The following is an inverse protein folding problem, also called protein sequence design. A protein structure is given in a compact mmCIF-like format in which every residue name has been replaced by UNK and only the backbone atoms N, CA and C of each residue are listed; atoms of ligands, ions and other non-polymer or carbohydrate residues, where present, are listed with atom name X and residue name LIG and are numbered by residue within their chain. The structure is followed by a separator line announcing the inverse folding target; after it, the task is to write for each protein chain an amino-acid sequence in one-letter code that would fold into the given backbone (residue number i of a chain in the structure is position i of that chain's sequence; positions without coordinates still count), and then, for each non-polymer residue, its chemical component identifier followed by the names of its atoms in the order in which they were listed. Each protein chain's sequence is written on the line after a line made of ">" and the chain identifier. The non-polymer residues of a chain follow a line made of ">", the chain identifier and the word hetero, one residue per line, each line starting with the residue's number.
data_IF_955032537997
#
_entry.id   IF_955032537997
#
_cell.length_a   1.000
_cell.length_b   1.000
_cell.length_c   1.000
_cell.angle_alpha   90.00
_cell.angle_beta   90.00
_cell.angle_gamma   90.00
#
_symmetry.space_group_name_H-M   'P 1'
#
loop_
_entity.id
_entity.type
_entity.pdbx_description
1 polymer ?
#
# COMPACT_ATOMS: atom_id res chain seq x y z
N UNK A 1 36.32 -50.24 42.56
CA UNK A 1 36.44 -49.73 41.50
C UNK A 1 34.79 -49.93 40.77
N UNK A 2 34.27 -48.60 40.74
CA UNK A 2 33.27 -48.48 40.02
C UNK A 2 33.35 -47.05 39.33
N UNK A 3 33.29 -47.40 38.06
CA UNK A 3 33.71 -46.45 36.99
C UNK A 3 31.98 -45.44 36.98
N UNK A 4 31.87 -44.25 36.76
CA UNK A 4 30.97 -43.29 36.72
C UNK A 4 31.01 -43.04 34.96
N UNK A 5 30.08 -43.17 34.14
CA UNK A 5 30.17 -42.51 33.46
C UNK A 5 28.98 -41.58 33.11
N UNK A 6 29.80 -40.26 32.80
CA UNK A 6 29.10 -38.79 32.41
C UNK A 6 28.25 -38.93 30.89
N UNK A 7 27.19 -39.06 31.31
CA UNK A 7 26.55 -38.78 30.01
C UNK A 7 25.94 -37.15 29.68
N UNK A 8 26.67 -36.14 28.70
CA UNK A 8 26.95 -35.29 28.02
C UNK A 8 25.32 -35.20 27.23
N UNK A 9 24.85 -34.58 27.56
CA UNK A 9 23.78 -34.08 26.99
C UNK A 9 23.67 -33.14 25.60
N UNK A 10 23.91 -33.08 24.94
CA UNK A 10 23.86 -31.90 24.01
C UNK A 10 22.53 -31.50 23.36
N UNK A 11 22.55 -30.01 23.96
CA UNK A 11 21.32 -29.42 23.60
C UNK A 11 21.72 -28.87 22.18
N UNK A 12 21.15 -29.00 21.07
CA UNK A 12 20.94 -29.05 19.81
C UNK A 12 19.68 -27.18 19.57
N UNK A 13 20.33 -26.54 19.42
CA UNK A 13 19.42 -24.69 19.15
C UNK A 13 19.19 -25.08 17.92
N UNK A 14 17.70 -25.03 17.85
CA UNK A 14 17.29 -24.96 16.92
C UNK A 14 17.22 -23.33 16.47
N UNK A 15 17.99 -23.40 15.28
CA UNK A 15 17.87 -22.00 14.41
C UNK A 15 17.10 -21.93 13.68
N UNK A 16 15.78 -21.02 14.21
CA UNK A 16 14.73 -20.53 13.04
C UNK A 16 15.46 -19.92 12.30
N UNK A 17 15.22 -20.12 10.65
CA UNK A 17 15.75 -19.94 10.00
C UNK A 17 14.82 -18.87 9.01
N UNK A 18 14.69 -17.43 9.53
CA UNK A 18 13.71 -16.22 9.03
C UNK A 18 14.24 -16.33 7.58
N UNK A 19 12.93 -17.15 6.78
CA UNK A 19 13.08 -17.05 5.27
C UNK A 19 13.08 -15.78 5.00
N UNK A 20 13.96 -15.05 4.56
CA UNK A 20 14.04 -14.27 3.27
C UNK A 20 13.78 -14.53 2.13
N UNK A 21 12.75 -13.91 1.42
CA UNK A 21 12.06 -14.01 0.24
C UNK A 21 13.28 -13.33 -0.72
N UNK A 22 13.52 -14.40 -1.52
CA UNK A 22 14.56 -13.68 -2.68
C UNK A 22 14.10 -11.90 -3.12
N UNK A 23 14.74 -11.46 -3.15
CA UNK A 23 14.55 -10.19 -3.72
C UNK A 23 14.82 -10.64 -4.90
N UNK A 24 13.96 -10.18 -5.81
CA UNK A 24 14.48 -10.33 -7.43
C UNK A 24 15.42 -8.67 -7.32
N UNK A 25 16.82 -9.38 -7.81
CA UNK A 25 17.41 -7.92 -8.46
C UNK A 25 17.01 -6.71 -9.05
N UNK A 26 17.05 -5.92 -8.14
CA UNK A 26 16.41 -3.85 -8.52
C UNK A 26 16.70 -4.39 -10.15
N UNK A 27 16.45 -3.41 -11.15
CA UNK A 27 16.56 -3.51 -12.32
C UNK A 27 16.73 -1.89 -12.10
N UNK A 28 17.88 -1.52 -12.86
CA UNK A 28 18.09 -0.18 -13.20
C UNK A 28 16.79 0.14 -13.94
N UNK A 29 16.71 1.70 -13.19
CA UNK A 29 16.04 2.62 -14.07
C UNK A 29 16.91 2.64 -15.44
N UNK A 30 15.99 2.79 -16.22
CA UNK A 30 16.12 3.44 -17.57
C UNK A 30 15.47 4.40 -18.32
N UNK A 31 16.57 5.10 -18.77
CA UNK A 31 15.77 6.35 -19.65
C UNK A 31 15.60 5.61 -20.79
N UNK A 32 14.37 6.26 -21.28
CA UNK A 32 13.27 5.93 -22.47
C UNK A 32 13.31 7.11 -23.68
N UNK A 33 12.96 7.16 -24.45
CA UNK A 33 12.58 8.35 -25.03
C UNK A 33 11.52 8.55 -25.21
N UNK A 34 11.29 9.80 -25.25
CA UNK A 34 9.78 10.56 -25.59
C UNK A 34 8.96 10.28 -26.91
N UNK A 35 7.81 9.91 -27.29
CA UNK A 35 7.23 9.73 -28.00
C UNK A 35 7.32 10.68 -29.20
N UNK A 36 7.10 10.63 -30.35
CA UNK A 36 7.42 11.81 -31.55
C UNK A 36 6.11 12.62 -30.65
N UNK A 37 6.01 14.03 -30.98
CA UNK A 37 5.43 14.89 -30.80
C UNK A 37 5.35 15.47 -29.58
N UNK A 38 5.98 14.73 -28.61
CA UNK A 38 6.27 14.79 -26.89
C UNK A 38 6.98 16.43 -26.67
N UNK A 39 6.00 17.36 -26.44
CA UNK A 39 7.57 18.60 -26.22
C UNK A 39 7.54 18.85 -24.55
N UNK A 40 6.65 18.26 -23.44
CA UNK A 40 6.54 18.77 -21.69
C UNK A 40 7.53 17.98 -21.32
N UNK A 41 8.16 16.78 -21.91
CA UNK A 41 9.31 15.93 -21.24
C UNK A 41 10.46 16.22 -21.75
N UNK A 42 11.65 16.55 -20.79
CA UNK A 42 13.00 16.86 -21.44
C UNK A 42 13.96 15.19 -21.47
N UNK A 43 13.26 14.44 -20.60
CA UNK A 43 13.50 13.32 -20.19
C UNK A 43 12.50 12.10 -19.35
N UNK A 44 12.62 10.91 -19.91
CA UNK A 44 11.88 9.99 -19.07
C UNK A 44 12.25 8.44 -18.79
N UNK A 45 11.92 8.74 -17.65
CA UNK A 45 13.17 7.29 -16.84
C UNK A 45 12.34 6.51 -16.61
N UNK A 46 12.20 5.22 -16.63
CA UNK A 46 11.22 3.80 -16.62
C UNK A 46 12.19 3.19 -15.38
N UNK A 47 11.56 3.38 -14.15
CA UNK A 47 11.64 3.44 -12.89
C UNK A 47 11.18 1.71 -12.63
N UNK A 48 10.10 1.22 -13.17
CA UNK A 48 9.43 0.18 -12.83
C UNK A 48 8.98 -1.04 -13.78
N UNK A 49 9.52 -2.37 -13.56
CA UNK A 49 9.37 -3.60 -14.41
C UNK A 49 8.89 -4.52 -14.68
N UNK A 50 7.60 -4.86 -15.33
CA UNK A 50 6.72 -5.99 -14.72
C UNK A 50 6.00 -5.87 -13.64
N UNK A 51 4.68 -6.53 -13.58
CA UNK A 51 3.25 -6.21 -12.82
C UNK A 51 2.19 -4.52 -13.25
N UNK A 52 1.53 -4.66 -12.66
CA UNK A 52 0.68 -3.35 -12.52
C UNK A 52 1.34 -2.68 -11.68
N UNK A 53 1.38 -1.84 -12.22
CA UNK A 53 1.94 -0.36 -11.09
C UNK A 53 1.10 0.77 -11.45
N UNK A 54 0.81 1.27 -10.18
CA UNK A 54 -0.11 2.42 -9.67
C UNK A 54 -0.27 3.21 -9.08
N UNK A 55 -0.79 4.11 -8.72
CA UNK A 55 -0.86 5.21 -7.65
C UNK A 55 0.06 5.47 -7.04
N UNK A 56 0.97 5.84 -7.44
CA UNK A 56 2.79 6.64 -7.27
C UNK A 56 2.69 7.86 -6.73
N UNK A 57 3.11 8.08 -5.00
CA UNK A 57 2.79 9.50 -4.61
C UNK A 57 4.59 9.46 -4.12
N UNK A 58 4.87 10.99 -4.25
CA UNK A 58 6.46 10.63 -3.48
C UNK A 58 6.13 11.42 -1.85
N UNK A 59 6.99 10.79 -1.30
CA UNK A 59 7.39 11.36 0.24
C UNK A 59 7.32 12.76 0.13
N UNK A 60 7.78 13.52 0.82
CA UNK A 60 7.76 14.86 1.44
C UNK A 60 8.97 15.59 1.12
N UNK A 61 10.17 14.44 1.45
CA UNK A 61 11.67 14.74 1.14
C UNK A 61 11.76 14.64 -0.49
N UNK A 62 10.79 13.88 -1.30
CA UNK A 62 11.00 13.58 -2.75
C UNK A 62 12.23 12.57 -2.82
N UNK A 63 12.34 11.62 -1.87
CA UNK A 63 13.20 10.35 -1.97
C UNK A 63 12.78 9.51 -2.14
N UNK A 64 11.56 9.27 -1.78
CA UNK A 64 11.21 7.71 -1.91
C UNK A 64 9.70 8.10 -2.99
N UNK A 65 9.28 7.08 -3.26
CA UNK A 65 8.02 6.89 -3.62
C UNK A 65 6.90 5.59 -3.20
N UNK A 66 5.93 5.98 -2.76
CA UNK A 66 4.82 4.77 -2.19
C UNK A 66 3.92 4.60 -3.38
N UNK A 67 3.80 3.26 -3.79
CA UNK A 67 3.01 2.69 -4.86
C UNK A 67 1.93 1.82 -4.42
N UNK A 68 1.19 1.08 -5.28
CA UNK A 68 0.33 0.21 -5.65
C UNK A 68 0.83 -0.82 -6.63
N UNK A 69 0.94 -2.57 -6.73
CA UNK A 69 1.78 -2.95 -7.58
C UNK A 69 1.30 -4.32 -7.37
N UNK A 70 1.62 -5.29 -8.42
CA UNK A 70 0.76 -6.83 -8.49
C UNK A 70 2.78 -7.23 -9.19
N UNK A 71 3.69 -7.01 -8.29
CA UNK A 71 5.13 -7.56 -8.50
C UNK A 71 5.27 -8.29 -7.97
N UNK A 72 6.28 -9.26 -7.57
CA UNK A 72 6.58 -10.04 -7.14
C UNK A 72 5.36 -11.14 -7.06
N UNK A 73 4.57 -11.87 -8.14
CA UNK A 73 3.98 -12.56 -8.03
C UNK A 73 2.63 -12.52 -7.69
N UNK A 74 1.95 -11.06 -6.60
CA UNK A 74 0.84 -10.91 -6.11
C UNK A 74 0.16 -11.32 -7.20
N UNK A 75 -1.27 -11.78 -6.66
CA UNK A 75 -2.75 -11.50 -7.40
C UNK A 75 -3.15 -10.60 -7.77
N UNK A 76 -3.25 -9.58 -6.90
CA UNK A 76 -3.46 -8.31 -6.48
C UNK A 76 -2.49 -7.09 -6.15
N UNK A 77 -2.81 -5.81 -6.34
CA UNK A 77 -2.41 -4.50 -5.83
C UNK A 77 -1.85 -5.22 -3.98
N UNK A 78 -0.82 -5.33 -3.84
CA UNK A 78 -0.30 -4.38 -2.57
C UNK A 78 0.59 -3.32 -2.55
N UNK A 79 0.40 -2.89 -1.51
CA UNK A 79 1.37 -1.08 -1.34
C UNK A 79 2.93 -1.92 -0.87
N UNK A 80 4.00 -0.76 -1.75
CA UNK A 80 5.41 -0.64 -1.81
C UNK A 80 5.63 0.41 -1.89
N UNK A 81 7.27 0.50 -1.39
CA UNK A 81 7.81 1.68 -1.11
C UNK A 81 8.90 1.60 -1.79
N UNK A 82 9.47 2.34 -2.90
CA UNK A 82 11.01 2.64 -3.04
C UNK A 82 11.56 4.00 -3.75
N UNK A 83 12.54 3.50 -3.69
CA UNK A 83 13.48 5.28 -3.71
C UNK A 83 12.94 5.69 -5.71
N UNK A 84 13.17 7.22 -5.33
CA UNK A 84 12.79 7.95 -6.66
C UNK A 84 13.40 7.60 -7.88
N UNK A 85 14.93 6.52 -7.97
CA UNK A 85 15.49 6.23 -8.69
C UNK A 85 15.21 4.70 -9.24
N UNK A 86 14.44 4.33 -7.86
CA UNK A 86 14.07 2.83 -8.73
C UNK A 86 14.41 1.78 -7.84
N UNK A 87 16.10 2.55 -7.12
CA UNK A 87 16.14 1.53 -5.65
C UNK A 87 15.20 1.20 -4.68
N UNK A 88 16.12 0.25 -4.10
CA UNK A 88 15.41 -0.63 -2.76
C UNK A 88 14.10 -0.83 -2.64
N UNK A 89 12.84 -1.48 -3.60
CA UNK A 89 11.69 -1.29 -3.85
C UNK A 89 11.41 -2.31 -3.43
N UNK A 90 10.63 -2.30 -2.01
CA UNK A 90 9.76 -3.34 -1.14
C UNK A 90 8.38 -3.35 -1.22
N UNK A 91 7.92 -4.78 -0.40
CA UNK A 91 6.56 -4.72 -0.07
C UNK A 91 6.31 -3.86 1.29
N UNK A 92 5.39 -3.10 1.80
CA UNK A 92 5.10 -3.08 3.03
C UNK A 92 3.87 -3.46 3.82
N UNK A 93 2.63 -3.67 2.56
CA UNK A 93 1.66 -4.39 3.12
C UNK A 93 2.11 -5.69 3.59
N UNK A 94 0.89 -6.72 4.21
CA UNK A 94 0.84 -7.67 4.58
C UNK A 94 0.94 -8.91 3.93
N UNK A 95 0.35 -8.59 2.67
CA UNK A 95 0.44 -9.60 1.58
C UNK A 95 -0.70 -10.27 1.32
N UNK A 96 -1.75 -9.69 2.63
CA UNK A 96 -3.42 -10.25 2.23
C UNK A 96 -4.23 -9.40 1.92
N UNK A 97 -5.26 -9.78 0.77
CA UNK A 97 -6.37 -9.04 0.07
C UNK A 97 -5.93 -8.00 -0.73
N UNK A 98 -6.42 -7.22 -1.07
CA UNK A 98 -5.70 -5.96 -2.08
C UNK A 98 -5.76 -4.67 -1.51
N UNK A 99 -4.62 -4.28 -2.04
CA UNK A 99 -4.43 -2.34 -1.10
C UNK A 99 -4.38 -1.20 -2.32
N UNK A 100 -5.12 -0.05 -1.94
CA UNK A 100 -4.74 1.09 -2.92
C UNK A 100 -4.50 2.58 -2.14
N UNK A 101 -4.14 3.35 -3.20
CA UNK A 101 -4.02 4.87 -2.44
C UNK A 101 -3.17 4.80 -1.33
N UNK A 102 -1.51 4.85 -1.37
CA UNK A 102 -1.09 4.91 -0.25
C UNK A 102 -0.26 6.24 -0.49
N UNK A 103 0.14 7.17 1.34
CA UNK A 103 0.55 8.39 1.57
C UNK A 103 1.40 8.44 2.85
N UNK A 104 2.63 8.99 2.19
CA UNK A 104 3.34 9.39 3.08
C UNK A 104 2.39 10.86 4.77
N UNK A 105 2.71 10.18 5.68
CA UNK A 105 2.86 11.33 6.68
C UNK A 105 4.11 12.37 6.84
N UNK A 106 3.66 13.53 6.96
CA UNK A 106 5.23 14.35 7.45
C UNK A 106 6.20 13.48 8.31
N UNK A 107 7.48 13.55 7.81
CA UNK A 107 8.97 13.08 8.42
C UNK A 107 8.95 11.87 7.76
N UNK A 108 8.20 11.01 6.54
CA UNK A 108 8.27 9.75 5.81
C UNK A 108 8.75 8.38 6.23
N UNK A 109 8.48 8.43 7.52
CA UNK A 109 8.97 7.51 8.47
C UNK A 109 7.29 6.60 7.99
N UNK A 110 6.15 6.77 8.34
CA UNK A 110 4.97 6.07 8.30
C UNK A 110 3.64 6.09 6.95
N UNK A 111 3.24 5.95 6.63
CA UNK A 111 2.56 5.82 4.95
C UNK A 111 1.04 5.16 5.86
N UNK A 112 -0.23 5.77 5.24
CA UNK A 112 -1.46 5.21 5.24
C UNK A 112 -1.70 4.67 4.10
N UNK A 113 -2.80 3.63 3.57
CA UNK A 113 -3.17 3.05 2.81
C UNK A 113 -4.19 2.29 3.07
N UNK A 114 -5.57 2.48 1.73
CA UNK A 114 -6.69 1.60 1.80
C UNK A 114 -6.24 0.17 1.98
N UNK A 115 -6.65 -0.94 2.70
CA UNK A 115 -7.12 -2.11 2.43
C UNK A 115 -8.05 -3.34 2.28
N UNK A 116 -8.44 -4.38 1.86
CA UNK A 116 -9.32 -5.52 2.51
C UNK A 116 -8.96 -6.05 3.07
N UNK A 117 -7.79 -6.15 3.98
CA UNK A 117 -7.06 -7.28 4.46
C UNK A 117 -8.03 -7.59 5.92
N UNK A 118 -8.93 -6.76 6.17
CA UNK A 118 -9.59 -7.38 7.39
C UNK A 118 -10.69 -7.71 6.97
N UNK A 119 -11.30 -8.48 5.80
CA UNK A 119 -12.32 -8.38 4.92
C UNK A 119 -12.68 -9.65 4.14
N UNK A 120 -11.21 -9.81 2.91
CA UNK A 120 -11.12 -10.82 2.28
C UNK A 120 -9.34 -10.58 2.67
N UNK A 121 -9.17 -12.27 3.12
CA UNK A 121 -7.38 -12.22 3.09
C UNK A 121 -6.80 -13.06 1.36
N UNK A 122 -7.52 -13.15 1.05
CA UNK A 122 -7.09 -13.64 -0.60
C UNK A 122 -7.79 -12.05 -1.60
N UNK A 123 -6.98 -12.33 -2.91
CA UNK A 123 -7.34 -11.28 -3.97
C UNK A 123 -8.83 -11.47 -3.96
N UNK A 124 -9.69 -10.38 -4.25
CA UNK A 124 -11.06 -10.38 -5.02
C UNK A 124 -11.24 -10.54 -5.97
N UNK A 125 -11.97 -10.95 -6.74
CA UNK A 125 -12.27 -11.23 -8.21
C UNK A 125 -12.13 -9.98 -9.11
N UNK A 126 -11.66 -10.20 -10.06
CA UNK A 126 -11.72 -9.22 -11.09
C UNK A 126 -12.88 -9.03 -11.66
N UNK A 127 -13.33 -7.62 -11.61
CA UNK A 127 -14.56 -7.51 -12.71
C UNK A 127 -14.66 -8.22 -13.96
N UNK A 128 -15.80 -8.52 -14.68
CA UNK A 128 -15.99 -8.74 -16.18
C UNK A 128 -16.12 -7.61 -17.22
N UNK A 129 -14.52 -7.51 -17.53
CA UNK A 129 -13.91 -6.82 -18.68
C UNK A 129 -14.92 -6.61 -19.90
N UNK A 130 -16.05 -7.76 -20.17
CA UNK A 130 -16.32 -7.75 -21.61
C UNK A 130 -18.12 -6.64 -20.78
N UNK A 131 -17.83 -6.03 -20.11
CA UNK A 131 -19.06 -5.00 -19.89
C UNK A 131 -18.55 -3.87 -19.45
N UNK A 132 -17.67 -3.25 -20.17
CA UNK A 132 -16.92 -2.36 -20.08
C UNK A 132 -15.99 -2.22 -18.59
N UNK A 133 -15.72 -1.05 -18.36
CA UNK A 133 -15.06 -0.58 -17.09
C UNK A 133 -15.86 -0.68 -15.82
N UNK A 134 -15.76 -1.66 -15.14
CA UNK A 134 -16.52 -1.32 -13.54
C UNK A 134 -15.85 -1.69 -12.38
N UNK A 135 -16.05 -0.36 -11.86
CA UNK A 135 -15.28 -0.38 -10.54
C UNK A 135 -15.66 -1.61 -9.50
N UNK A 136 -14.91 -1.97 -9.07
CA UNK A 136 -15.34 -2.81 -7.34
C UNK A 136 -15.31 -2.05 -6.05
N UNK A 137 -16.36 -1.62 -5.82
CA UNK A 137 -16.82 -0.94 -4.45
C UNK A 137 -16.00 -2.15 -3.36
N UNK A 138 -15.01 -2.58 -3.38
CA UNK A 138 -14.33 -3.60 -2.81
C UNK A 138 -14.26 -3.07 -0.90
N UNK A 139 -14.44 -4.01 0.00
CA UNK A 139 -14.72 -3.38 1.48
C UNK A 139 -12.96 -3.10 2.09
N UNK A 140 -13.20 -1.88 1.79
CA UNK A 140 -11.30 -0.94 2.35
C UNK A 140 -11.39 -0.30 3.45
N UNK A 141 -10.73 -0.54 4.10
CA UNK A 141 -10.24 0.10 5.35
C UNK A 141 -8.93 1.15 5.23
N UNK A 142 -8.96 1.99 5.62
CA UNK A 142 -7.42 3.11 6.13
C UNK A 142 -6.87 2.02 6.93
N UNK A 143 -5.52 1.98 6.61
CA UNK A 143 -4.59 1.32 7.61
C UNK A 143 -3.41 2.27 7.58
N UNK A 144 -2.52 2.14 8.40
CA UNK A 144 -1.18 3.00 9.04
C UNK A 144 -0.32 1.89 8.82
N UNK A 145 1.36 2.33 8.67
CA UNK A 145 2.08 1.19 8.41
C UNK A 145 3.31 2.09 8.51
N UNK A 146 4.22 1.83 9.16
CA UNK A 146 6.03 2.06 9.09
C UNK A 146 6.12 1.92 7.58
N UNK A 147 7.19 2.74 7.11
CA UNK A 147 7.80 2.52 6.00
C UNK A 147 8.40 1.30 5.67
N UNK A 148 9.34 0.57 6.82
CA UNK A 148 9.67 -0.43 7.06
C UNK A 148 8.73 -2.01 7.03
N UNK A 149 7.73 -1.84 6.97
CA UNK A 149 6.47 -2.32 7.33
C UNK A 149 5.74 -3.09 8.61
N UNK A 150 6.90 -2.28 9.43
CA UNK A 150 6.35 -3.08 10.85
C UNK A 150 4.85 -2.00 11.63
N UNK A 151 4.44 -1.76 12.48
CA UNK A 151 3.22 -1.57 12.93
C UNK A 151 1.81 -0.98 12.21
N UNK A 152 1.34 -2.36 11.54
CA UNK A 152 0.02 -2.23 10.58
C UNK A 152 -0.68 -1.63 11.19
N UNK A 153 -1.33 -0.62 11.62
CA UNK A 153 -2.46 -0.11 12.31
C UNK A 153 -4.08 0.05 11.50
N UNK A 154 -5.15 -0.43 11.51
CA UNK A 154 -6.32 -0.33 10.60
C UNK A 154 -7.04 0.97 11.72
N UNK A 155 -7.19 1.55 10.49
CA UNK A 155 -7.83 3.20 11.47
C UNK A 155 -9.61 3.44 11.19
N UNK A 156 -9.86 2.38 10.06
CA UNK A 156 -11.84 2.21 10.12
C UNK A 156 -11.48 1.03 10.03
N UNK A 157 -13.19 0.78 10.26
CA UNK A 157 -13.97 -0.47 10.65
C UNK A 157 -14.89 0.09 10.51
N UNK A 158 -15.76 -0.25 8.81
CA UNK A 158 -17.12 0.64 8.51
C UNK A 158 -17.46 -0.78 7.60
N UNK A 159 -17.45 -1.84 7.56
CA UNK A 159 -17.39 -2.74 6.79
C UNK A 159 -17.97 -2.69 4.99
N UNK A 160 -17.30 -1.31 4.77
CA UNK A 160 -18.07 -0.98 3.33
C UNK A 160 -16.97 -0.47 2.26
N UNK A 161 -17.17 -0.11 1.46
CA UNK A 161 -15.83 1.06 0.42
C UNK A 161 -15.40 1.94 1.36
N UNK A 162 -13.89 1.95 1.97
CA UNK A 162 -13.76 3.21 2.78
C UNK A 162 -12.30 3.32 1.93
N UNK A 163 -11.99 4.45 0.80
CA UNK A 163 -10.15 4.34 -0.05
C UNK A 163 -10.50 5.78 -0.11
N UNK A 164 -9.51 5.73 -0.97
CA UNK A 164 -8.97 7.45 -1.39
C UNK A 164 -8.68 8.61 -0.43
N UNK A 165 -7.68 7.89 0.33
CA UNK A 165 -7.52 8.57 0.78
C UNK A 165 -6.41 9.47 0.98
N UNK A 166 -6.14 11.12 1.04
CA UNK A 166 -5.63 12.22 0.89
C UNK A 166 -5.28 12.69 2.46
N UNK A 167 -3.84 13.08 2.61
CA UNK A 167 -3.19 14.03 3.71
C UNK A 167 -3.81 15.34 3.63
N UNK A 168 -4.23 16.40 4.35
CA UNK A 168 -4.22 17.62 4.92
C UNK A 168 -2.51 18.15 4.22
N UNK A 169 -3.02 19.53 3.86
CA UNK A 169 -1.20 20.04 3.93
C UNK A 169 -0.61 20.19 5.05
N UNK A 170 -1.12 20.13 6.29
CA UNK A 170 -0.64 20.56 7.45
C UNK A 170 -0.04 19.18 8.23
N UNK A 171 -0.75 18.05 7.51
CA UNK A 171 -0.50 16.90 7.93
C UNK A 171 -1.19 16.44 9.26
N UNK A 172 -2.55 16.70 9.22
CA UNK A 172 -2.95 16.62 10.60
C UNK A 172 -4.48 15.84 10.60
N UNK A 173 -4.91 15.86 8.90
CA UNK A 173 -6.53 15.15 8.79
C UNK A 173 -5.77 14.21 7.47
N UNK A 174 -7.01 13.45 7.24
CA UNK A 174 -7.15 12.89 6.33
C UNK A 174 -8.36 13.18 5.62
N UNK A 175 -8.31 13.26 4.43
CA UNK A 175 -10.16 13.11 3.47
C UNK A 175 -10.24 12.02 2.84
N UNK A 176 -10.96 11.27 2.71
CA UNK A 176 -11.40 9.87 2.09
C UNK A 176 -13.00 10.19 1.92
N UNK A 177 -12.71 8.89 0.65
CA UNK A 177 -14.67 8.37 0.51
C UNK A 177 -14.66 7.27 1.10
N UNK A 178 -16.40 7.24 1.23
CA UNK A 178 -16.60 6.01 1.82
C UNK A 178 -17.98 6.02 1.64
N UNK A 179 -18.48 4.88 1.83
CA UNK A 179 -19.77 4.22 1.67
C UNK A 179 -20.77 4.17 3.24
N UNK A 180 -20.02 5.02 4.20
CA UNK A 180 -20.56 4.14 5.78
C UNK A 180 -21.78 4.62 5.92
N UNK A 181 -22.29 6.12 5.14
CA UNK A 181 -23.82 6.14 5.38
C UNK A 181 -24.47 5.99 4.22
N UNK A 182 -24.79 5.03 3.54
CA UNK A 182 -25.58 4.24 2.45
C UNK A 182 -24.83 5.22 0.76
N UNK A 183 -24.28 6.61 0.53
CA UNK A 183 -23.63 7.29 -0.53
C UNK A 183 -22.16 6.90 -0.36
N UNK A 184 -21.71 6.75 -1.19
CA UNK A 184 -19.72 7.94 -1.76
C UNK A 184 -20.16 8.93 -1.72
N UNK A 185 -19.39 9.11 -0.57
CA UNK A 185 -19.20 10.61 0.30
C UNK A 185 -18.14 10.89 0.41
N UNK A 186 -17.74 12.38 0.98
CA UNK A 186 -16.07 12.44 1.49
C UNK A 186 -16.55 12.54 2.95
N UNK A 187 -15.40 12.01 3.62
CA UNK A 187 -15.30 12.00 4.79
C UNK A 187 -13.77 13.02 5.20
N UNK A 188 -13.86 13.25 6.22
CA UNK A 188 -12.49 13.64 6.80
C UNK A 188 -12.57 13.05 8.63
N UNK A 189 -10.97 12.80 9.01
CA UNK A 189 -10.84 12.45 10.33
C UNK A 189 -9.54 12.84 10.59
N UNK A 190 -9.18 12.59 11.80
CA UNK A 190 -7.82 12.92 12.73
C UNK A 190 -6.92 11.59 11.84
N UNK A 191 -5.42 12.11 12.19
CA UNK A 191 -4.62 10.94 11.04
C UNK A 191 -4.26 9.69 12.54
N UNK A 192 -4.82 9.88 13.30
CA UNK A 192 -5.80 8.52 14.21
C UNK A 192 -6.42 7.95 14.35
N UNK A 193 -7.33 8.29 13.26
CA UNK A 193 -8.72 7.97 12.85
C UNK A 193 -9.84 8.27 13.89
N UNK A 194 -9.78 9.24 14.26
CA UNK A 194 -10.77 9.95 15.38
C UNK A 194 -11.32 10.74 14.66
N UNK A 195 -12.22 11.45 15.63
CA UNK A 195 -13.21 12.40 14.24
C UNK A 195 -13.84 12.43 13.20
N UNK A 196 -14.31 11.92 13.06
CA UNK A 196 -14.57 11.21 12.07
C UNK A 196 -15.33 12.26 11.32
N UNK A 197 -15.83 12.64 10.22
CA UNK A 197 -17.20 13.56 9.92
C UNK A 197 -17.38 13.65 8.64
N UNK A 198 -18.39 13.60 8.15
CA UNK A 198 -18.83 13.95 6.90
C UNK A 198 -18.77 15.17 5.79
N UNK A 199 -18.42 15.42 4.64
CA UNK A 199 -18.19 16.70 4.12
C UNK A 199 -19.02 16.78 2.80
N UNK A 200 -19.70 15.74 2.28
CA UNK A 200 -20.96 15.74 1.49
C UNK A 200 -21.97 14.85 2.00
N UNK A 201 -22.99 15.19 1.04
CA UNK A 201 -24.45 14.59 1.07
C UNK A 201 -25.33 14.43 -0.41
N UNK A 202 -24.30 14.97 -1.47
CA UNK A 202 -25.33 14.94 -2.09
C UNK A 202 -24.80 13.81 -3.04
N UNK A 203 -26.45 13.05 -3.45
CA UNK A 203 -26.48 11.49 -4.37
C UNK A 203 -25.83 11.72 -5.32
N UNK A 204 -24.85 10.31 -5.34
CA UNK A 204 -24.44 9.95 -6.24
C UNK A 204 -22.72 9.99 -5.97
N UNK A 205 -21.59 9.84 -6.70
CA UNK A 205 -20.78 10.02 -6.23
C UNK A 205 -20.15 11.14 -6.22
N UNK A 206 -19.83 11.01 -4.85
CA UNK A 206 -18.71 12.28 -3.88
C UNK A 206 -17.30 11.55 -3.59
N UNK A 207 -16.24 12.01 -4.64
CA UNK A 207 -14.81 11.13 -3.87
C UNK A 207 -13.60 11.94 -4.67
N UNK A 208 -12.26 11.25 -4.55
CA UNK A 208 -11.10 11.64 -5.05
C UNK A 208 -10.62 13.16 -4.77
N UNK A 209 -10.91 13.49 -3.41
CA UNK A 209 -10.53 14.38 -3.20
C UNK A 209 -9.09 14.93 -3.08
N UNK A 210 -8.73 15.94 -3.67
CA UNK A 210 -7.73 16.25 -3.28
C UNK A 210 -7.31 17.76 -2.41
#
# INVERSE_FOLDING_TARGET
>A
MRNSAILMTALAASACMVGGYPQTPSRTSRTVAAVSGERHFKSLTQITFGGENAEAYFSHDGKWLTLQSTRDGQRCDQQYVMRTDGSDARRISDGRGKTTCGWFFPGDKRLFFASTTAHDSVCPPRPDPSKGYVWPLDRYDIYTINRDGSDLTRLTRYDVYTAEGVLSPDGKRIVFTSLKDGDLDIYTMNTDGSDVRRLTNTPGYDGGAW
#
